data_IF_987641980036
#
_entry.id   IF_987641980036
#
_cell.length_a   1.000
_cell.length_b   1.000
_cell.length_c   1.000
_cell.angle_alpha   90.00
_cell.angle_beta   90.00
_cell.angle_gamma   90.00
#
_symmetry.space_group_name_H-M   'P 1'
#
loop_
_entity.id
_entity.type
_entity.pdbx_description
1 polymer ?
#
# COMPACT_ATOMS: atom_id res chain seq x y z
N UNK A 1 15.86 62.19 28.91
CA UNK A 1 14.96 61.08 29.36
C UNK A 1 15.23 59.48 28.81
N UNK A 2 16.43 59.06 29.73
CA UNK A 2 16.30 57.31 29.27
C UNK A 2 16.00 56.17 30.16
N UNK A 3 14.66 55.82 29.54
CA UNK A 3 13.51 54.72 29.87
C UNK A 3 14.30 53.36 29.91
N UNK A 4 14.57 52.47 30.84
CA UNK A 4 15.21 51.05 30.76
C UNK A 4 13.96 50.02 30.33
N UNK A 5 14.30 49.23 29.35
CA UNK A 5 13.47 47.84 29.13
C UNK A 5 13.32 47.39 30.49
N UNK A 6 11.56 47.90 30.61
CA UNK A 6 11.32 47.00 32.08
C UNK A 6 11.55 44.63 31.53
N UNK A 7 10.76 43.79 32.37
CA UNK A 7 11.35 42.58 32.51
C UNK A 7 9.48 42.44 31.75
N UNK A 8 9.93 41.79 30.48
CA UNK A 8 8.06 40.83 30.12
C UNK A 8 9.06 39.50 30.10
N UNK A 9 8.50 38.97 31.08
CA UNK A 9 8.92 37.31 31.41
C UNK A 9 8.10 37.19 29.98
N UNK A 10 8.55 36.18 29.01
CA UNK A 10 7.66 35.56 28.15
C UNK A 10 7.65 34.30 28.97
N UNK A 11 6.29 34.11 29.82
CA UNK A 11 6.05 32.86 30.34
C UNK A 11 5.31 31.89 28.76
N UNK A 12 6.25 31.35 28.00
CA UNK A 12 6.28 30.74 27.09
C UNK A 12 5.99 29.40 27.95
N UNK A 13 4.89 28.92 28.64
CA UNK A 13 3.94 27.73 28.42
C UNK A 13 3.77 27.55 26.93
N UNK A 14 5.00 26.44 26.90
CA UNK A 14 4.92 25.66 25.41
C UNK A 14 3.69 25.23 25.66
N UNK A 15 3.58 25.55 24.35
CA UNK A 15 2.67 24.09 22.94
C UNK A 15 3.22 22.82 23.38
N UNK A 16 3.25 22.48 24.29
CA UNK A 16 3.68 21.15 23.71
C UNK A 16 2.12 20.56 23.07
N UNK A 17 2.60 20.78 21.85
CA UNK A 17 1.82 20.02 20.91
C UNK A 17 2.57 18.96 20.17
N UNK A 18 2.98 18.21 21.04
CA UNK A 18 2.91 16.34 20.95
C UNK A 18 4.52 16.23 19.80
N UNK A 19 5.35 16.94 19.56
CA UNK A 19 6.47 17.17 18.84
C UNK A 19 7.23 15.28 19.10
N UNK A 20 6.61 14.26 17.73
CA UNK A 20 7.60 13.35 17.62
C UNK A 20 8.76 13.01 17.95
N UNK A 21 9.31 12.61 18.60
CA UNK A 21 11.14 12.29 19.24
C UNK A 21 11.43 11.91 18.12
N UNK A 22 12.99 12.41 18.00
CA UNK A 22 13.44 10.83 16.86
C UNK A 22 13.68 9.70 17.02
N UNK A 23 13.79 9.10 18.79
CA UNK A 23 13.72 7.98 19.06
C UNK A 23 12.39 6.91 18.21
N UNK A 24 11.43 7.73 18.96
CA UNK A 24 10.24 7.26 18.31
C UNK A 24 9.89 7.22 16.60
N UNK A 25 10.62 8.43 15.89
CA UNK A 25 10.53 8.66 14.25
C UNK A 25 11.66 6.68 13.90
N UNK A 26 12.68 6.81 14.62
CA UNK A 26 13.49 5.53 14.05
C UNK A 26 12.74 4.55 14.58
N UNK A 27 11.78 3.88 15.73
CA UNK A 27 11.17 2.88 16.10
C UNK A 27 10.37 2.93 14.70
N UNK A 28 9.30 3.41 14.72
CA UNK A 28 8.48 3.35 13.68
C UNK A 28 8.68 3.36 12.43
N UNK A 29 10.17 3.86 11.86
CA UNK A 29 10.78 3.77 10.73
C UNK A 29 10.97 1.75 10.31
N UNK A 30 11.94 1.53 11.50
CA UNK A 30 12.78 0.03 11.82
C UNK A 30 11.07 -0.54 11.84
N UNK A 31 10.10 -0.58 12.70
CA UNK A 31 8.92 -1.39 12.07
C UNK A 31 8.10 -1.42 10.99
N UNK A 32 7.94 -0.20 10.44
CA UNK A 32 7.41 -0.63 8.64
C UNK A 32 8.27 -1.26 8.23
N UNK A 33 9.64 -1.49 8.07
CA UNK A 33 10.85 -1.77 7.53
C UNK A 33 10.40 -3.16 7.73
N UNK A 34 10.39 -3.94 8.88
CA UNK A 34 10.21 -5.00 8.99
C UNK A 34 8.95 -5.94 8.92
N UNK A 35 8.26 -5.07 9.00
CA UNK A 35 6.62 -5.32 8.84
C UNK A 35 6.98 -5.61 7.54
N UNK A 36 7.36 -4.94 5.89
CA UNK A 36 6.98 -5.59 4.74
C UNK A 36 8.48 -6.82 4.56
N UNK A 37 9.32 -6.86 5.63
CA UNK A 37 10.64 -7.94 5.35
C UNK A 37 9.94 -9.10 5.73
N UNK A 38 8.85 -9.20 6.85
CA UNK A 38 8.42 -10.48 7.13
C UNK A 38 7.40 -10.68 6.00
N UNK A 39 6.82 -9.97 5.46
CA UNK A 39 5.53 -10.00 4.19
C UNK A 39 6.26 -10.54 2.96
N UNK A 40 7.36 -9.87 2.62
CA UNK A 40 8.48 -10.55 1.39
C UNK A 40 8.87 -12.09 1.92
N UNK A 41 9.50 -12.11 2.86
CA UNK A 41 9.46 -13.68 3.18
C UNK A 41 8.52 -14.62 3.46
N UNK A 42 7.20 -14.22 3.78
CA UNK A 42 6.24 -15.14 3.73
C UNK A 42 5.56 -15.13 2.51
N UNK A 43 5.76 -14.31 1.94
CA UNK A 43 5.48 -14.69 0.47
C UNK A 43 5.68 -15.56 -0.46
N UNK A 44 7.75 -15.36 -0.49
CA UNK A 44 8.48 -15.83 -1.11
C UNK A 44 8.50 -17.51 -0.76
N UNK A 45 7.97 -17.65 0.72
CA UNK A 45 7.64 -19.15 1.32
C UNK A 45 6.48 -19.72 1.37
N UNK A 46 5.55 -18.90 -0.06
CA UNK A 46 4.28 -19.24 -0.15
C UNK A 46 3.07 -19.57 0.99
N UNK A 47 3.60 -18.72 2.27
CA UNK A 47 2.62 -19.09 3.40
C UNK A 47 1.70 -17.45 2.96
N UNK A 48 0.99 -17.68 2.14
CA UNK A 48 -0.15 -17.00 1.87
C UNK A 48 -1.33 -16.21 3.02
N UNK A 49 -1.07 -16.91 4.15
CA UNK A 49 -1.68 -16.47 5.52
C UNK A 49 -1.07 -15.49 6.13
N UNK A 50 0.60 -15.70 6.17
CA UNK A 50 1.36 -14.58 6.53
C UNK A 50 1.61 -13.38 5.81
N UNK A 51 1.61 -13.46 4.40
CA UNK A 51 1.78 -12.51 3.63
C UNK A 51 0.48 -11.38 3.75
N UNK A 52 -0.59 -12.16 4.05
CA UNK A 52 -1.88 -11.27 3.72
C UNK A 52 -1.64 -10.65 5.77
N UNK A 53 -1.34 -10.89 6.71
CA UNK A 53 -1.09 -10.37 8.00
C UNK A 53 0.04 -9.33 7.93
N UNK A 54 0.99 -9.90 7.36
CA UNK A 54 1.92 -8.65 7.57
C UNK A 54 1.84 -7.40 6.66
N UNK A 55 1.22 -7.92 4.80
CA UNK A 55 1.06 -7.01 4.13
C UNK A 55 -0.45 -6.29 4.60
N UNK A 56 -1.03 -6.77 5.40
CA UNK A 56 -2.00 -5.85 5.67
C UNK A 56 -1.78 -4.81 6.79
N UNK A 57 -0.90 -5.06 7.96
CA UNK A 57 -0.35 -4.32 8.80
C UNK A 57 0.83 -3.17 7.62
N UNK A 58 1.67 -3.46 6.82
CA UNK A 58 2.05 -2.52 5.90
C UNK A 58 1.48 -1.55 5.27
N UNK A 59 0.12 -1.89 4.74
CA UNK A 59 -0.82 -1.16 3.76
C UNK A 59 -1.32 0.07 5.20
N UNK A 60 -1.37 -0.41 6.14
CA UNK A 60 -1.98 0.58 7.78
C UNK A 60 -0.73 1.38 7.62
N UNK A 61 0.10 0.67 8.05
CA UNK A 61 1.63 1.92 8.66
C UNK A 61 2.32 2.72 7.35
N UNK A 62 2.30 2.45 6.05
CA UNK A 62 2.88 2.82 5.30
C UNK A 62 1.86 4.29 4.50
N UNK A 63 2.54 5.15 4.33
CA UNK A 63 1.75 6.73 4.21
C UNK A 63 1.79 6.69 2.93
N UNK A 64 2.73 6.07 1.94
CA UNK A 64 2.33 5.76 0.47
C UNK A 64 2.47 4.96 -0.03
N UNK A 65 1.18 4.61 -0.56
CA UNK A 65 0.56 3.31 -1.13
C UNK A 65 1.81 2.49 -1.78
N UNK A 66 2.10 1.00 -1.67
CA UNK A 66 3.41 0.51 -2.37
C UNK A 66 2.22 -0.53 -3.07
N UNK A 67 2.28 -0.93 -4.87
CA UNK A 67 1.71 -1.12 -5.68
C UNK A 67 2.17 -3.05 -5.24
N UNK A 68 3.28 -3.25 -5.49
CA UNK A 68 4.46 -4.49 -4.78
C UNK A 68 3.79 -5.15 -3.86
N UNK A 69 3.12 -4.49 -3.01
CA UNK A 69 2.47 -4.98 -1.69
C UNK A 69 1.08 -5.26 -1.76
N UNK A 70 0.09 -4.56 -2.63
CA UNK A 70 -1.05 -4.91 -3.09
C UNK A 70 -0.87 -5.78 -4.18
N UNK A 71 -0.37 -6.10 -5.21
CA UNK A 71 -0.10 -6.93 -5.88
C UNK A 71 0.22 -8.49 -5.21
N UNK A 72 1.29 -8.36 -4.15
CA UNK A 72 1.58 -9.71 -3.94
C UNK A 72 1.06 -10.19 -2.68
N UNK A 73 -0.21 -9.52 -1.92
CA UNK A 73 -0.94 -9.15 -1.44
C UNK A 73 -2.91 -9.86 -1.61
N UNK A 74 -3.11 -9.48 -3.03
CA UNK A 74 -4.03 -9.69 -4.17
C UNK A 74 -3.97 -11.11 -4.61
N UNK A 75 -2.52 -11.79 -4.86
CA UNK A 75 -2.24 -12.95 -5.30
C UNK A 75 -2.31 -13.91 -4.12
N UNK A 76 -2.08 -13.48 -2.97
CA UNK A 76 -2.13 -14.08 -1.55
C UNK A 76 -3.80 -14.41 -0.92
N UNK A 77 -4.67 -13.55 -1.69
CA UNK A 77 -6.23 -13.66 -1.43
C UNK A 77 -6.50 -14.40 -2.33
N UNK A 78 -5.86 -14.61 -3.61
CA UNK A 78 -6.74 -15.23 -4.61
C UNK A 78 -6.01 -16.99 -4.39
N UNK A 79 -5.06 -17.33 -3.89
CA UNK A 79 -4.40 -18.69 -3.08
C UNK A 79 -5.28 -18.64 -2.06
N UNK A 80 -5.83 -18.14 -1.18
CA UNK A 80 -6.76 -18.19 0.36
C UNK A 80 -8.16 -18.50 -0.17
N UNK A 81 -8.92 -18.40 -1.57
CA UNK A 81 -10.09 -18.27 -2.09
C UNK A 81 -10.64 -17.27 -1.57
N UNK A 82 -10.04 -15.79 -1.38
CA UNK A 82 -10.77 -14.69 -1.40
C UNK A 82 -10.61 -13.63 -2.31
N UNK A 83 -11.04 -13.96 -3.15
CA UNK A 83 -11.44 -13.63 -5.13
C UNK A 83 -11.88 -12.26 -4.92
N UNK A 84 -12.93 -11.64 -3.77
CA UNK A 84 -13.21 -10.32 -3.51
C UNK A 84 -12.50 -9.31 -3.09
N UNK A 85 -11.08 -9.61 -2.16
CA UNK A 85 -10.31 -8.83 -1.29
C UNK A 85 -9.26 -8.89 -2.49
N UNK A 86 -9.02 -10.13 -2.98
CA UNK A 86 -8.15 -10.19 -4.44
C UNK A 86 -8.34 -8.73 -5.48
N UNK A 87 -9.09 -8.82 -5.60
CA UNK A 87 -9.64 -7.63 -6.89
C UNK A 87 -9.55 -6.50 -5.99
N UNK A 88 -9.80 -5.94 -4.69
CA UNK A 88 -9.93 -4.59 -4.44
C UNK A 88 -8.31 -4.21 -4.67
N UNK A 89 -7.26 -5.25 -3.78
CA UNK A 89 -6.38 -5.11 -4.06
C UNK A 89 -5.86 -4.70 -5.07
N UNK A 90 -6.11 -5.95 -6.37
CA UNK A 90 -5.84 -5.47 -7.49
C UNK A 90 -6.11 -4.02 -8.46
N UNK A 91 -7.24 -3.50 -8.03
CA UNK A 91 -7.80 -2.12 -8.14
C UNK A 91 -6.65 -0.98 -7.94
N UNK A 92 -6.61 -1.24 -6.65
CA UNK A 92 -5.11 -0.86 -5.77
C UNK A 92 -4.02 -0.61 -6.55
N UNK A 93 -3.39 -1.84 -7.34
CA UNK A 93 -2.19 -1.97 -8.07
C UNK A 93 -2.30 -1.13 -9.57
N UNK A 94 -3.83 -1.22 -9.85
CA UNK A 94 -3.70 0.15 -11.25
C UNK A 94 -4.12 1.27 -11.27
N UNK A 95 -4.81 1.64 -9.63
CA UNK A 95 -4.34 3.26 -8.84
C UNK A 95 -2.95 3.64 -9.32
N UNK A 96 -1.90 2.75 -8.32
CA UNK A 96 -0.66 2.78 -7.88
C UNK A 96 -0.21 3.01 -9.23
N UNK A 97 0.01 2.22 -10.20
CA UNK A 97 0.72 2.49 -11.31
C UNK A 97 -0.50 1.47 -12.59
N UNK A 98 -0.67 2.52 -13.86
CA UNK A 98 -2.02 2.31 -14.07
C UNK A 98 -1.45 1.45 -15.43
N UNK A 99 -0.45 1.52 -16.07
CA UNK A 99 -0.14 0.77 -17.05
C UNK A 99 0.76 -0.66 -16.63
N UNK A 100 0.60 -1.15 -15.41
CA UNK A 100 1.43 -2.28 -14.88
C UNK A 100 0.39 -3.56 -15.77
N UNK A 101 1.08 -4.53 -16.17
CA UNK A 101 0.45 -5.20 -16.59
C UNK A 101 -0.16 -6.39 -15.43
N UNK A 102 0.03 -6.43 -14.55
CA UNK A 102 0.38 -7.35 -13.27
C UNK A 102 -1.49 -6.91 -12.73
N UNK A 103 -1.61 -5.83 -12.95
CA UNK A 103 -2.63 -5.06 -12.45
C UNK A 103 -4.12 -5.82 -13.12
N UNK A 104 -3.95 -5.70 -13.85
CA UNK A 104 -5.06 -6.63 -15.43
C UNK A 104 -5.15 -7.71 -14.91
N UNK A 105 -3.73 -8.67 -14.78
CA UNK A 105 -3.95 -9.56 -14.94
C UNK A 105 -4.68 -10.44 -13.65
N UNK A 106 -4.41 -9.62 -12.40
CA UNK A 106 -4.73 -10.10 -10.97
C UNK A 106 -6.25 -9.37 -10.89
N UNK A 107 -7.14 -8.69 -11.74
CA UNK A 107 -8.14 -8.46 -11.44
C UNK A 107 -8.80 -9.49 -12.64
N UNK A 108 -8.69 -9.71 -13.45
CA UNK A 108 -9.40 -11.18 -14.62
C UNK A 108 -9.26 -12.50 -13.77
N UNK A 109 -8.12 -12.17 -12.80
CA UNK A 109 -7.87 -13.76 -12.38
C UNK A 109 -8.71 -13.90 -10.88
N UNK A 110 -9.31 -12.43 -10.29
CA UNK A 110 -10.24 -12.33 -9.27
C UNK A 110 -11.21 -12.61 -9.67
N UNK A 111 -12.08 -11.71 -11.03
CA UNK A 111 -13.11 -11.82 -11.60
C UNK A 111 -13.52 -12.95 -12.03
N UNK A 112 -12.70 -13.82 -13.01
CA UNK A 112 -12.85 -15.15 -12.83
C UNK A 112 -13.19 -16.05 -12.08
N UNK A 113 -12.56 -15.60 -10.50
CA UNK A 113 -12.66 -16.91 -9.44
C UNK A 113 -13.88 -16.56 -8.84
N UNK A 114 -14.95 -15.08 -9.29
CA UNK A 114 -15.90 -14.48 -8.97
C UNK A 114 -17.24 -15.00 -10.08
N UNK A 115 -16.59 -15.40 -10.96
CA UNK A 115 -17.66 -16.03 -12.24
C UNK A 115 -18.40 -14.71 -12.84
N UNK A 116 -17.58 -13.53 -12.89
CA UNK A 116 -17.87 -12.27 -13.73
C UNK A 116 -16.95 -12.70 -14.85
N UNK A 117 -17.39 -13.67 -16.04
CA UNK A 117 -16.45 -14.39 -17.03
C UNK A 117 -16.01 -12.86 -18.04
N UNK A 118 -17.00 -12.20 -18.14
CA UNK A 118 -17.11 -11.31 -19.14
C UNK A 118 -16.33 -10.35 -18.80
N UNK A 119 -16.19 -9.37 -17.31
CA UNK A 119 -15.54 -8.73 -16.94
C UNK A 119 -13.70 -8.86 -16.91
N UNK A 120 -13.80 -10.45 -16.78
CA UNK A 120 -12.61 -10.74 -16.50
C UNK A 120 -11.88 -11.01 -18.22
N UNK A 121 -12.81 -10.79 -19.00
CA UNK A 121 -12.20 -10.84 -20.66
C UNK A 121 -12.24 -9.56 -20.86
N UNK A 122 -12.66 -8.07 -20.73
CA UNK A 122 -12.77 -7.09 -20.66
C UNK A 122 -11.61 -6.45 -20.14
N UNK A 123 -11.04 -6.89 -18.85
CA UNK A 123 -9.80 -6.33 -18.42
C UNK A 123 -8.46 -7.06 -19.20
N UNK A 124 -8.78 -7.73 -19.56
CA UNK A 124 -7.51 -8.71 -20.68
C UNK A 124 -7.67 -7.72 -22.04
N UNK A 125 -8.95 -7.14 -22.32
CA UNK A 125 -9.02 -6.23 -23.88
C UNK A 125 -8.10 -5.38 -23.37
N UNK A 126 -8.61 -4.39 -22.57
CA UNK A 126 -8.38 -3.01 -22.26
C UNK A 126 -6.82 -3.17 -22.05
N UNK A 127 -5.94 -4.10 -21.51
CA UNK A 127 -4.69 -4.01 -21.67
C UNK A 127 -3.72 -4.00 -22.91
N UNK A 128 -4.60 -4.91 -23.76
CA UNK A 128 -4.12 -4.78 -25.01
C UNK A 128 -3.90 -4.18 -25.91
N UNK A 129 -5.16 -3.11 -25.68
CA UNK A 129 -6.11 -2.19 -26.35
C UNK A 129 -4.35 -1.07 -25.61
N UNK A 130 -4.25 -0.95 -24.17
CA UNK A 130 -3.54 0.30 -24.16
C UNK A 130 -1.87 -0.16 -24.19
N UNK A 131 -1.37 -1.21 -24.77
CA UNK A 131 -0.32 -1.72 -25.28
C UNK A 131 -0.46 -1.38 -26.84
N UNK A 132 -1.18 -0.57 -27.09
CA UNK A 132 -1.46 -0.80 -28.57
C UNK A 132 -1.71 0.92 -28.93
N UNK A 133 -1.65 1.25 -28.31
CA UNK A 133 -1.70 2.97 -28.37
C UNK A 133 -0.01 3.48 -27.71
N UNK A 134 0.47 2.72 -26.79
CA UNK A 134 1.73 3.12 -26.23
C UNK A 134 3.32 3.33 -27.53
N UNK A 135 2.61 2.52 -28.74
CA UNK A 135 3.30 2.38 -29.96
C UNK A 135 3.15 2.74 -30.92
N UNK A 136 2.37 4.08 -30.87
CA UNK A 136 1.99 4.61 -32.36
C UNK A 136 1.95 6.21 -31.67
#
# INVERSE_FOLDING_TARGET
MLSPLGKGGYNNEEGAENEFSFQEWTQQVQNILNTKKFGDIAFRDKDFKNTIEYYSKSVVMMSVPSATVFARRAFSYLMSEQAELALRDAMQVQVCIPDWPTSFYLQALALSKLRMETDAQDMLNDFAASRSTSIA
#
